data_IF_829666566266
#
_entry.id   IF_829666566266
#
_cell.length_a   1.000
_cell.length_b   1.000
_cell.length_c   1.000
_cell.angle_alpha   90.00
_cell.angle_beta   90.00
_cell.angle_gamma   90.00
#
_symmetry.space_group_name_H-M   'P 1'
#
loop_
_entity.id
_entity.type
_entity.pdbx_description
1 polymer ?
#
# COMPACT_ATOMS: atom_id res chain seq x y z
N UNK A 1 0.18 -3.03 18.58
CA UNK A 1 0.51 -2.73 16.84
C UNK A 1 0.12 -1.82 16.87
N UNK A 2 0.26 -0.41 16.62
CA UNK A 2 -0.84 1.08 15.73
C UNK A 2 -1.02 0.86 14.34
N UNK A 3 -2.39 0.56 14.22
CA UNK A 3 -2.18 1.05 12.76
C UNK A 3 -3.03 2.64 12.66
N UNK A 4 -2.44 2.71 12.00
CA UNK A 4 -2.61 4.17 11.02
C UNK A 4 -3.42 4.33 10.00
N UNK A 5 -4.54 5.02 9.65
CA UNK A 5 -5.60 5.65 8.53
C UNK A 5 -4.64 6.27 7.82
N UNK A 6 -4.70 5.75 6.44
CA UNK A 6 -3.78 6.54 5.58
C UNK A 6 -5.52 6.47 4.41
N UNK A 7 -5.40 7.74 3.38
CA UNK A 7 -6.44 7.93 2.28
C UNK A 7 -5.23 8.30 0.85
N UNK A 8 -6.05 7.11 -0.01
CA UNK A 8 -5.81 7.35 -1.29
C UNK A 8 -6.84 7.85 -2.35
N UNK A 9 -6.77 8.40 -2.91
CA UNK A 9 -7.14 8.35 -4.16
C UNK A 9 -6.93 7.10 -5.46
N UNK A 10 -7.90 5.90 -5.53
CA UNK A 10 -8.22 4.96 -7.02
C UNK A 10 -8.82 5.09 -7.55
N UNK A 11 -8.63 4.40 -8.96
CA UNK A 11 -9.65 4.71 -9.99
C UNK A 11 -10.63 3.48 -9.06
N UNK A 12 -12.06 3.79 -10.09
CA UNK A 12 -13.21 3.11 -9.22
C UNK A 12 -12.98 1.62 -9.88
N UNK A 13 -12.20 1.22 -10.53
CA UNK A 13 -12.28 -0.17 -11.18
C UNK A 13 -11.36 -0.93 -10.31
N UNK A 14 -10.45 -0.34 -9.86
CA UNK A 14 -9.51 -1.08 -8.66
C UNK A 14 -9.84 -1.31 -7.48
N UNK A 15 -10.84 -0.27 -7.06
CA UNK A 15 -11.83 -0.54 -6.08
C UNK A 15 -12.81 -1.48 -6.07
N UNK A 16 -13.57 -1.85 -6.97
CA UNK A 16 -14.79 -2.71 -7.15
C UNK A 16 -14.32 -4.59 -7.52
N UNK A 17 -12.75 -3.90 -8.00
CA UNK A 17 -12.20 -5.72 -8.23
C UNK A 17 -11.50 -6.08 -6.25
N UNK A 18 -10.89 -4.75 -5.73
CA UNK A 18 -10.71 -5.26 -4.32
C UNK A 18 -12.23 -5.87 -3.24
N UNK A 19 -12.76 -4.91 -3.41
CA UNK A 19 -14.69 -5.01 -3.13
C UNK A 19 -14.88 -6.43 -3.48
N UNK A 20 -14.71 -7.12 -4.61
CA UNK A 20 -15.02 -8.38 -5.08
C UNK A 20 -14.15 -9.57 -4.21
N UNK A 21 -12.81 -9.51 -4.50
CA UNK A 21 -11.24 -10.00 -3.31
C UNK A 21 -11.96 -10.51 -2.20
N UNK A 22 -12.02 -9.02 -1.36
CA UNK A 22 -12.88 -9.18 0.40
C UNK A 22 -13.69 -9.82 -0.11
N UNK A 23 -14.82 -9.87 -0.83
CA UNK A 23 -16.43 -10.31 -0.62
C UNK A 23 -16.37 -12.23 -0.87
N UNK A 24 -15.47 -12.08 -1.89
CA UNK A 24 -15.26 -13.50 -1.88
C UNK A 24 -14.44 -14.37 -0.91
N UNK A 25 -13.26 -13.67 -0.28
CA UNK A 25 -12.30 -14.53 0.37
C UNK A 25 -12.40 -13.98 1.90
N UNK A 26 -13.05 -15.58 2.29
CA UNK A 26 -13.42 -15.34 3.96
C UNK A 26 -12.25 -14.94 4.80
N UNK A 27 -12.57 -14.02 5.80
CA UNK A 27 -11.46 -13.53 6.51
C UNK A 27 -10.60 -12.43 6.00
N UNK A 28 -10.61 -12.28 4.87
CA UNK A 28 -10.11 -10.99 4.02
C UNK A 28 -10.53 -9.87 4.46
N UNK A 29 -9.67 -8.28 4.42
CA UNK A 29 -11.03 -7.25 4.82
C UNK A 29 -9.96 -6.32 3.89
N UNK A 30 -10.49 -5.25 2.98
CA UNK A 30 -10.04 -4.12 2.65
C UNK A 30 -8.37 -3.42 3.00
N UNK A 31 -8.09 -3.42 4.68
CA UNK A 31 -7.41 -2.87 5.31
C UNK A 31 -6.36 -4.11 5.14
N UNK A 32 -6.93 -5.67 4.95
CA UNK A 32 -5.55 -6.58 5.23
C UNK A 32 -5.12 -6.78 3.90
N UNK A 33 -5.51 -6.52 3.05
CA UNK A 33 -5.78 -6.32 1.11
C UNK A 33 -4.44 -5.38 0.81
N UNK A 34 -4.71 -3.72 1.46
CA UNK A 34 -4.18 -2.86 1.12
C UNK A 34 -2.55 -2.88 2.03
N UNK A 35 -2.88 -3.79 2.99
CA UNK A 35 -1.55 -4.05 3.94
C UNK A 35 -0.58 -4.86 3.49
N UNK A 36 -1.51 -6.08 2.91
CA UNK A 36 -0.45 -6.85 2.10
C UNK A 36 0.09 -6.71 0.85
N UNK A 37 -0.85 -6.24 0.07
CA UNK A 37 -0.23 -5.89 -1.25
C UNK A 37 1.12 -4.37 -1.27
N UNK A 38 0.74 -3.51 -0.41
CA UNK A 38 1.83 -2.61 -0.24
C UNK A 38 3.21 -3.40 0.24
N UNK A 39 2.83 -4.16 1.25
CA UNK A 39 4.06 -4.67 1.66
C UNK A 39 4.81 -5.87 0.83
N UNK A 40 4.30 -6.36 -0.01
CA UNK A 40 4.94 -7.16 -1.12
C UNK A 40 5.10 -6.68 -1.93
N UNK A 41 4.89 -5.13 -2.56
CA UNK A 41 5.26 -4.39 -3.55
C UNK A 41 6.76 -3.54 -3.15
N UNK A 42 6.85 -3.50 -1.63
CA UNK A 42 7.94 -2.82 -1.32
C UNK A 42 9.07 -4.38 -1.36
N UNK A 43 8.63 -5.31 -0.51
CA UNK A 43 9.66 -6.21 -1.02
C UNK A 43 10.10 -6.32 -2.17
N UNK A 44 9.36 -6.95 -3.31
CA UNK A 44 9.40 -6.02 -5.03
C UNK A 44 10.49 -5.37 -5.21
N UNK A 45 10.12 -3.85 -4.94
CA UNK A 45 11.07 -3.25 -5.16
C UNK A 45 12.28 -2.78 -4.57
N UNK A 46 12.63 -3.60 -3.35
CA UNK A 46 13.90 -3.64 -2.63
C UNK A 46 14.36 -4.84 -3.61
N UNK A 47 14.17 -6.05 -3.46
CA UNK A 47 14.59 -6.65 -4.67
C UNK A 47 15.12 -6.41 -5.69
N UNK A 48 14.82 -5.45 -6.26
CA UNK A 48 15.07 -4.84 -7.79
C UNK A 48 16.09 -3.94 -7.65
N UNK A 49 16.04 -3.16 -6.65
CA UNK A 49 17.07 -2.56 -5.90
C UNK A 49 18.60 -3.22 -5.22
N UNK A 50 17.56 -4.30 -5.41
CA UNK A 50 19.08 -5.55 -4.58
C UNK A 50 19.68 -4.52 -3.07
N UNK A 51 18.92 -3.80 -2.31
CA UNK A 51 18.85 -3.43 -1.00
C UNK A 51 17.27 -2.63 -0.09
N UNK A 52 17.47 -2.82 0.92
CA UNK A 52 16.44 -2.25 1.66
C UNK A 52 16.14 -0.93 1.25
N UNK A 53 14.75 -0.10 1.59
CA UNK A 53 15.37 1.13 1.15
C UNK A 53 15.29 1.82 2.49
N UNK A 54 16.63 2.92 2.91
CA UNK A 54 17.41 3.90 4.21
C UNK A 54 15.85 4.44 4.78
N UNK A 55 16.18 4.41 5.95
CA UNK A 55 15.12 5.13 6.67
C UNK A 55 15.09 6.56 6.06
N UNK A 56 13.43 7.07 6.11
CA UNK A 56 13.87 8.71 5.85
C UNK A 56 14.44 9.48 6.33
N UNK A 57 14.96 10.44 6.37
CA UNK A 57 15.64 11.35 6.98
C UNK A 57 14.45 12.55 7.50
N UNK A 58 13.69 12.86 7.09
CA UNK A 58 12.54 13.61 7.21
C UNK A 58 11.17 13.19 7.23
N UNK A 59 10.01 13.89 6.97
CA UNK A 59 9.02 13.65 7.19
C UNK A 59 8.73 13.61 5.34
N UNK A 60 7.61 12.98 4.74
CA UNK A 60 7.23 12.96 3.14
C UNK A 60 7.13 14.60 3.60
N UNK A 61 6.80 15.53 2.40
CA UNK A 61 6.83 16.60 1.72
C UNK A 61 5.14 16.46 1.87
N UNK A 62 4.61 17.72 2.26
CA UNK A 62 3.08 17.68 2.22
C UNK A 62 2.93 18.22 1.10
N UNK A 63 2.66 17.91 0.05
CA UNK A 63 2.59 18.36 -1.48
C UNK A 63 3.34 17.68 -2.71
N UNK A 64 2.87 18.31 -3.98
CA UNK A 64 2.91 17.59 -5.19
C UNK A 64 4.29 16.83 -5.08
N UNK A 65 4.87 15.84 -6.07
CA UNK A 65 5.51 14.74 -6.17
C UNK A 65 7.28 15.67 -6.36
N UNK A 66 8.07 15.27 -6.34
CA UNK A 66 9.21 15.85 -6.20
C UNK A 66 9.50 14.82 -7.53
N UNK A 67 9.83 15.97 -8.58
CA UNK A 67 10.08 15.55 -10.06
C UNK A 67 11.12 14.70 -10.11
#
# INVERSE_FOLDING_TARGET
>A
MSKTRITFYMSMDTIEKAKNAAYWTPGMTLSSLAESALAQHIEELEVQRSEPFPRREGELAKGRPAK
#
